data_IF_856396683563
#
_entry.id   IF_856396683563
#
_cell.length_a   1.000
_cell.length_b   1.000
_cell.length_c   1.000
_cell.angle_alpha   90.00
_cell.angle_beta   90.00
_cell.angle_gamma   90.00
#
_symmetry.space_group_name_H-M   'P 1'
#
loop_
_entity.id
_entity.type
_entity.pdbx_description
1 polymer ?
#
# COMPACT_ATOMS: atom_id res chain seq x y z
N UNK A 1 -23.06 37.98 7.73
CA UNK A 1 -21.43 37.03 7.90
C UNK A 1 -21.23 36.11 8.05
N UNK A 2 -21.32 35.15 6.92
CA UNK A 2 -21.41 33.78 7.09
C UNK A 2 -20.32 32.89 7.78
N UNK A 3 -20.48 32.39 8.53
CA UNK A 3 -20.34 31.39 9.30
C UNK A 3 -19.83 29.83 8.43
N UNK A 4 -18.24 29.97 7.97
CA UNK A 4 -17.73 29.12 7.31
C UNK A 4 -17.75 27.79 8.15
N UNK A 5 -18.75 26.98 7.75
CA UNK A 5 -18.65 25.54 8.76
C UNK A 5 -17.19 25.02 8.14
N UNK A 6 -16.19 25.08 8.90
CA UNK A 6 -15.06 23.78 8.98
C UNK A 6 -15.40 22.86 8.91
N UNK A 7 -15.50 21.91 7.97
CA UNK A 7 -15.62 20.78 7.65
C UNK A 7 -14.56 19.92 8.45
N UNK A 8 -15.47 19.06 8.67
CA UNK A 8 -13.92 18.27 9.89
C UNK A 8 -13.78 17.30 8.71
N UNK A 9 -11.90 17.00 8.45
CA UNK A 9 -11.43 16.65 7.66
C UNK A 9 -11.51 15.13 7.69
N UNK A 10 -12.34 14.73 7.26
CA UNK A 10 -13.16 12.93 6.74
C UNK A 10 -12.18 12.30 6.89
N UNK A 11 -11.29 11.67 7.82
CA UNK A 11 -10.09 10.86 7.53
C UNK A 11 -10.01 9.69 6.01
N UNK A 12 -9.16 9.69 5.67
CA UNK A 12 -9.10 8.69 4.52
C UNK A 12 -8.94 7.23 4.39
N UNK A 13 -9.09 6.72 5.79
CA UNK A 13 -9.77 5.24 5.80
C UNK A 13 -10.13 5.15 7.15
N UNK A 14 -11.59 4.78 7.59
CA UNK A 14 -12.28 4.41 8.87
C UNK A 14 -10.92 3.83 10.26
N UNK A 15 -10.67 3.84 11.43
CA UNK A 15 -9.81 3.83 11.77
C UNK A 15 -9.83 2.37 12.37
N UNK A 16 -10.78 1.46 12.25
CA UNK A 16 -10.65 0.15 12.02
C UNK A 16 -9.96 -0.46 10.74
N UNK A 17 -10.02 -0.01 9.44
CA UNK A 17 -9.58 -0.13 8.12
C UNK A 17 -8.00 0.03 8.03
N UNK A 18 -7.64 1.05 8.64
CA UNK A 18 -6.30 1.74 9.00
C UNK A 18 -5.49 0.88 9.94
N UNK A 19 -5.57 0.50 10.83
CA UNK A 19 -5.23 -0.58 11.79
C UNK A 19 -4.99 -2.09 11.30
N UNK A 20 -6.34 -2.11 10.76
CA UNK A 20 -6.16 -3.90 9.97
C UNK A 20 -4.63 -3.52 8.51
N UNK A 21 -5.07 -2.46 7.91
CA UNK A 21 -3.79 -2.18 7.13
C UNK A 21 -2.66 -1.65 7.45
N UNK A 22 -2.43 -1.51 8.71
CA UNK A 22 -0.99 -1.36 9.50
C UNK A 22 -0.15 -2.92 10.13
N UNK A 23 -1.11 -3.87 10.40
CA UNK A 23 -1.32 -4.70 11.21
C UNK A 23 -0.59 -5.62 9.44
N UNK A 24 -1.43 -5.76 8.71
CA UNK A 24 -1.13 -6.58 7.22
C UNK A 24 0.34 -5.95 6.65
N UNK A 25 0.12 -4.42 6.34
CA UNK A 25 1.69 -4.17 5.74
C UNK A 25 3.04 -4.16 6.38
N UNK A 26 2.80 -4.12 7.62
CA UNK A 26 4.18 -4.92 8.20
C UNK A 26 4.03 -5.92 8.09
N UNK A 27 3.58 -6.74 8.41
CA UNK A 27 3.46 -8.15 7.55
C UNK A 27 4.40 -8.36 6.46
N UNK A 28 3.87 -7.59 5.58
CA UNK A 28 4.62 -7.27 3.78
C UNK A 28 5.94 -6.98 3.53
N UNK A 29 5.88 -5.98 3.98
CA UNK A 29 7.11 -5.12 4.29
C UNK A 29 8.47 -6.16 5.00
N UNK A 30 8.34 -6.64 5.99
CA UNK A 30 8.92 -7.71 6.49
C UNK A 30 8.99 -8.39 5.50
N UNK A 31 8.07 -9.60 4.49
CA UNK A 31 7.74 -10.70 3.74
C UNK A 31 8.96 -10.11 2.26
N UNK A 32 8.39 -8.92 1.82
CA UNK A 32 9.07 -8.44 0.47
C UNK A 32 10.68 -8.32 1.32
N UNK A 33 11.29 -7.79 2.35
CA UNK A 33 12.43 -7.95 2.92
C UNK A 33 13.17 -9.21 2.95
N UNK A 34 12.42 -10.14 3.22
CA UNK A 34 12.47 -11.89 2.90
C UNK A 34 13.09 -11.79 1.32
N UNK A 35 12.14 -11.55 1.06
CA UNK A 35 11.54 -12.42 -1.01
C UNK A 35 12.63 -11.36 -1.30
N UNK A 36 14.04 -10.42 -0.89
CA UNK A 36 14.98 -10.17 -1.69
C UNK A 36 16.47 -11.01 -1.66
N UNK A 37 15.79 -11.43 -0.04
CA UNK A 37 17.52 -12.23 0.38
C UNK A 37 16.57 -13.56 -0.03
N UNK A 38 15.72 -14.02 -0.75
CA UNK A 38 15.72 -15.44 -0.87
C UNK A 38 16.81 -15.94 -1.32
N UNK A 39 17.09 -17.38 -0.70
CA UNK A 39 18.79 -18.27 -0.98
C UNK A 39 18.76 -18.60 -2.81
N UNK A 40 17.43 -18.77 -3.12
CA UNK A 40 17.26 -19.08 -4.47
C UNK A 40 17.08 -17.87 -5.78
N UNK A 41 17.39 -16.88 -5.27
CA UNK A 41 17.47 -15.15 -5.58
C UNK A 41 16.39 -14.59 -5.68
N UNK A 42 16.22 -13.63 -5.55
CA UNK A 42 15.74 -11.97 -5.38
C UNK A 42 14.15 -12.05 -6.14
N UNK A 43 13.15 -12.78 -5.06
CA UNK A 43 11.81 -12.99 -5.58
C UNK A 43 10.80 -12.31 -6.17
N UNK A 44 11.25 -10.66 -6.03
CA UNK A 44 10.62 -9.56 -6.92
C UNK A 44 10.95 -9.81 -8.13
N UNK A 45 12.53 -9.57 -8.17
CA UNK A 45 13.09 -9.49 -9.82
C UNK A 45 11.97 -10.78 -10.65
N UNK A 46 12.07 -11.99 -9.41
CA UNK A 46 11.67 -13.23 -10.23
C UNK A 46 10.14 -13.10 -10.81
N UNK A 47 9.13 -12.41 -9.82
CA UNK A 47 8.11 -12.37 -10.21
C UNK A 47 7.73 -10.91 -11.30
N UNK A 48 8.70 -10.09 -11.72
CA UNK A 48 8.50 -9.06 -13.00
C UNK A 48 8.89 -7.92 -12.42
N UNK A 49 9.43 -7.23 -10.79
CA UNK A 49 9.55 -6.21 -10.51
C UNK A 49 10.96 -5.86 -11.50
N UNK A 50 11.47 -4.75 -11.68
CA UNK A 50 12.78 -4.34 -12.17
C UNK A 50 13.12 -2.91 -11.15
N UNK A 51 14.72 -3.27 -10.74
CA UNK A 51 14.96 -3.32 -9.76
C UNK A 51 16.19 -2.09 -9.80
N UNK A 52 15.86 -0.69 -9.38
CA UNK A 52 16.82 0.65 -9.35
C UNK A 52 17.56 0.77 -8.42
N UNK A 53 19.06 -0.04 -8.65
CA UNK A 53 19.54 -0.19 -7.32
C UNK A 53 20.70 1.28 -6.96
N UNK A 54 20.43 1.58 -5.60
CA UNK A 54 21.06 2.47 -4.69
C UNK A 54 22.52 2.63 -5.77
N UNK A 55 22.81 3.45 -5.68
CA UNK A 55 24.13 3.74 -6.71
C UNK A 55 24.71 3.83 -5.22
N UNK A 56 26.34 3.13 -5.47
CA UNK A 56 27.38 3.12 -4.24
C UNK A 56 27.55 4.46 -3.67
N UNK A 57 27.71 4.69 -1.95
CA UNK A 57 28.01 5.99 -1.49
C UNK A 57 26.95 6.70 -1.56
N UNK A 58 25.65 6.56 -1.89
CA UNK A 58 24.49 7.35 -2.10
C UNK A 58 23.44 6.29 -0.90
N UNK A 59 23.41 7.24 0.40
CA UNK A 59 22.36 6.52 1.18
C UNK A 59 20.96 6.34 0.63
N UNK A 60 20.52 5.41 1.31
CA UNK A 60 19.57 4.82 1.09
C UNK A 60 19.00 3.55 0.67
N UNK A 61 17.63 3.10 0.05
CA UNK A 61 17.36 1.74 -0.11
C UNK A 61 17.27 1.72 -1.37
N UNK A 62 17.50 0.51 -2.60
CA UNK A 62 16.99 0.28 -3.81
C UNK A 62 15.36 0.65 -4.03
N UNK A 63 15.22 1.08 -4.98
CA UNK A 63 13.66 0.56 -5.45
C UNK A 63 13.49 -0.14 -6.30
N UNK A 64 11.98 -1.34 -5.86
CA UNK A 64 11.76 -2.17 -6.54
C UNK A 64 10.18 -1.33 -7.79
N UNK A 65 10.17 -1.15 -9.02
CA UNK A 65 9.04 -1.21 -10.14
C UNK A 65 8.76 -1.90 -10.44
N UNK A 66 7.16 -2.12 -10.55
CA UNK A 66 6.23 -2.70 -11.04
C UNK A 66 5.12 -2.04 -12.06
N UNK A 67 4.24 -2.78 -12.36
CA UNK A 67 3.07 -2.00 -12.80
C UNK A 67 1.99 -2.90 -12.12
N UNK A 68 0.67 -2.27 -11.95
CA UNK A 68 -0.99 -2.58 -11.68
C UNK A 68 -1.35 -2.69 -12.28
N UNK A 69 -2.61 -3.43 -12.35
CA UNK A 69 -3.42 -4.66 -12.81
C UNK A 69 -4.13 -3.06 -14.23
N UNK A 70 -4.28 -1.51 -14.14
CA UNK A 70 -4.61 -0.27 -14.76
C UNK A 70 -3.84 -0.20 -15.60
N UNK A 71 -2.28 -0.30 -15.88
CA UNK A 71 -1.60 0.21 -16.32
C UNK A 71 -0.92 1.51 -15.31
N UNK A 72 -1.38 1.35 -13.76
CA UNK A 72 -0.57 2.29 -12.99
C UNK A 72 0.63 1.54 -12.62
N UNK A 73 1.32 2.49 -11.90
CA UNK A 73 2.69 2.41 -11.54
C UNK A 73 2.94 1.67 -9.83
N UNK A 74 3.54 0.63 -9.72
CA UNK A 74 4.19 0.60 -8.24
C UNK A 74 5.85 0.49 -7.87
N UNK A 75 6.20 1.34 -6.77
CA UNK A 75 7.20 1.35 -6.05
C UNK A 75 7.20 0.81 -4.61
N UNK A 76 8.35 0.20 -4.81
CA UNK A 76 8.81 -0.90 -3.35
C UNK A 76 9.73 -0.38 -2.79
N UNK A 77 10.15 0.02 -1.29
CA UNK A 77 11.38 0.16 -0.99
C UNK A 77 11.31 -0.33 0.53
N UNK A 78 12.54 -0.37 1.21
CA UNK A 78 12.10 -0.81 2.76
C UNK A 78 11.61 0.34 3.71
N UNK A 79 10.99 1.39 3.13
CA UNK A 79 10.29 2.30 3.98
C UNK A 79 9.11 2.39 3.27
N UNK A 80 8.68 1.99 2.52
CA UNK A 80 7.20 1.70 2.28
C UNK A 80 6.67 1.94 0.44
N UNK A 81 5.66 2.05 -0.24
CA UNK A 81 5.27 1.72 -1.02
C UNK A 81 4.59 3.25 -1.78
N UNK A 82 4.51 3.70 -3.08
CA UNK A 82 4.39 3.88 -4.09
C UNK A 82 3.30 3.46 -4.86
N UNK A 83 1.86 4.24 -4.78
CA UNK A 83 1.07 3.79 -6.06
C UNK A 83 0.99 5.22 -6.75
N UNK A 84 0.99 4.68 -7.83
CA UNK A 84 0.35 6.15 -9.05
C UNK A 84 -0.69 5.30 -9.67
N UNK A 85 -1.96 5.23 -9.63
CA UNK A 85 -3.17 4.83 -10.16
C UNK A 85 -3.74 6.10 -9.86
N UNK A 86 -5.34 5.79 -10.72
CA UNK A 86 -6.46 6.38 -10.94
C UNK A 86 -6.58 8.28 -10.80
N UNK A 87 -5.31 8.93 -11.61
CA UNK A 87 -4.70 9.96 -11.30
C UNK A 87 -4.75 10.48 -9.76
N UNK A 88 -4.31 9.53 -9.46
CA UNK A 88 -3.36 9.40 -7.77
C UNK A 88 -2.27 9.03 -7.80
N UNK A 89 -1.39 9.63 -6.92
CA UNK A 89 0.22 9.27 -6.38
C UNK A 89 0.03 8.76 -5.03
N UNK A 90 0.13 8.07 -4.30
CA UNK A 90 -0.59 7.75 -2.96
C UNK A 90 0.98 6.80 -2.56
N UNK A 91 1.93 7.64 -1.69
CA UNK A 91 2.33 6.80 -0.75
C UNK A 91 2.51 6.75 0.68
N UNK A 92 2.60 5.24 0.63
CA UNK A 92 2.00 4.43 2.12
C UNK A 92 3.36 3.84 2.92
N UNK A 93 3.67 4.68 3.98
CA UNK A 93 4.77 4.94 4.80
C UNK A 93 4.98 3.42 5.52
N UNK A 94 6.27 2.54 5.52
CA UNK A 94 6.13 1.19 6.28
C UNK A 94 5.03 1.53 7.37
N UNK A 95 5.78 2.27 8.34
CA UNK A 95 5.39 2.66 9.77
C UNK A 95 3.64 3.37 9.89
N UNK A 96 2.40 2.62 10.85
CA UNK A 96 1.44 3.50 10.60
C UNK A 96 0.29 3.37 9.92
N UNK A 97 1.08 2.87 8.62
CA UNK A 97 -0.25 2.90 7.61
C UNK A 97 -0.95 3.72 7.44
N UNK A 98 -0.08 4.79 7.23
CA UNK A 98 -1.06 6.75 7.03
C UNK A 98 -0.59 6.92 5.47
N UNK A 99 -1.27 6.50 4.36
CA UNK A 99 -1.03 7.36 3.11
C UNK A 99 -1.53 8.59 3.00
N UNK A 100 -0.61 9.10 2.30
CA UNK A 100 -0.05 10.67 1.90
C UNK A 100 0.15 10.58 0.72
N UNK A 101 -1.03 11.84 0.13
CA UNK A 101 -0.92 11.99 -1.60
C UNK A 101 0.46 12.73 -1.92
N UNK A 102 0.87 12.49 -2.92
CA UNK A 102 2.06 12.97 -3.12
C UNK A 102 2.17 14.01 -4.34
N UNK A 103 2.83 15.03 -4.50
CA UNK A 103 2.82 15.65 -5.58
C UNK A 103 4.48 15.60 -5.83
N UNK A 104 4.51 15.51 -7.46
CA UNK A 104 5.83 15.57 -8.20
C UNK A 104 6.22 13.84 -7.61
N UNK A 105 5.21 13.18 -7.73
CA UNK A 105 5.93 11.63 -7.43
C UNK A 105 7.25 11.09 -8.47
N UNK A 106 8.03 10.73 -7.19
CA UNK A 106 9.63 10.10 -8.04
C UNK A 106 9.88 8.85 -7.71
N UNK A 107 9.64 7.61 -8.76
CA UNK A 107 9.69 6.29 -8.16
C UNK A 107 10.98 5.27 -8.37
N UNK A 108 12.12 6.86 -8.78
CA UNK A 108 13.63 6.40 -8.79
C UNK A 108 14.32 6.82 -7.33
N UNK A 109 13.66 7.49 -6.25
CA UNK A 109 13.82 8.00 -4.97
C UNK A 109 14.70 6.92 -4.12
N UNK A 110 15.72 7.11 -3.24
CA UNK A 110 16.71 6.43 -2.61
C UNK A 110 16.31 6.43 -1.47
N UNK A 111 15.95 7.79 -1.05
CA UNK A 111 15.16 8.14 0.64
C UNK A 111 13.97 8.56 0.72
N UNK A 112 13.07 8.58 1.54
CA UNK A 112 11.96 9.10 1.77
C UNK A 112 11.57 10.21 1.77
N UNK A 113 12.35 11.02 1.83
CA UNK A 113 12.43 12.74 1.71
C UNK A 113 12.49 12.91 -0.27
N UNK A 114 12.87 11.81 -0.77
CA UNK A 114 12.97 12.35 -2.28
C UNK A 114 12.01 11.71 -3.39
N UNK A 115 10.83 10.86 -2.26
CA UNK A 115 9.61 10.39 -2.95
C UNK A 115 8.91 11.86 -3.47
N UNK A 116 8.57 12.73 -3.33
CA UNK A 116 7.66 14.00 -3.55
C UNK A 116 7.18 14.45 -2.39
N UNK A 117 7.01 15.82 -2.80
CA UNK A 117 5.85 15.82 -1.60
C UNK A 117 4.92 15.95 -1.05
N UNK A 118 4.90 15.32 0.26
CA UNK A 118 4.05 14.78 1.06
C UNK A 118 2.59 15.44 1.77
N UNK A 119 1.47 15.18 1.15
CA UNK A 119 0.52 15.92 2.16
C UNK A 119 -1.11 15.04 2.36
N UNK A 120 -1.63 15.69 3.58
CA UNK A 120 -2.94 15.12 3.46
C UNK A 120 -3.73 15.19 2.30
N UNK A 121 -4.99 14.56 1.95
CA UNK A 121 -5.71 14.63 1.05
C UNK A 121 -6.53 15.44 1.47
N UNK A 122 -7.22 16.38 0.83
CA UNK A 122 -7.65 17.29 1.22
C UNK A 122 -9.06 17.44 0.50
N UNK A 123 -9.52 17.21 -0.63
CA UNK A 123 -10.75 17.02 -1.09
C UNK A 123 -11.63 15.80 -1.57
N UNK A 124 -12.83 16.08 -1.36
CA UNK A 124 -13.49 14.73 -1.67
C UNK A 124 -12.98 13.67 -2.81
N UNK A 125 -13.31 14.34 -4.27
CA UNK A 125 -12.07 13.57 -5.13
C UNK A 125 -11.05 12.89 -5.10
N UNK A 126 -10.15 13.82 -4.22
CA UNK A 126 -8.61 13.32 -3.98
C UNK A 126 -9.17 12.23 -3.12
N UNK A 127 -9.61 12.09 -2.00
CA UNK A 127 -9.80 10.83 -0.71
C UNK A 127 -10.71 9.70 -1.94
N UNK A 128 -11.24 10.05 -2.31
CA UNK A 128 -11.83 8.93 -3.50
C UNK A 128 -10.97 8.10 -4.21
N UNK A 129 -10.19 8.64 -5.29
CA UNK A 129 -8.68 8.38 -5.82
C UNK A 129 -7.61 7.95 -5.28
N UNK A 130 -7.53 8.32 -3.84
CA UNK A 130 -6.52 7.97 -2.72
C UNK A 130 -7.04 6.17 -2.27
N UNK A 131 -8.17 6.38 -1.99
CA UNK A 131 -9.30 4.81 -1.63
C UNK A 131 -8.88 3.82 -2.86
N UNK A 132 -9.18 4.04 -3.94
CA UNK A 132 -8.73 3.41 -5.23
C UNK A 132 -7.47 2.93 -5.28
N UNK A 133 -6.56 4.12 -5.46
CA UNK A 133 -4.96 3.11 -5.63
C UNK A 133 -4.44 2.61 -4.20
N UNK A 134 -5.08 3.20 -3.30
CA UNK A 134 -4.87 2.12 -1.74
C UNK A 134 -5.38 0.92 -2.23
N UNK A 135 -6.56 0.72 -2.72
CA UNK A 135 -7.24 -1.15 -3.64
C UNK A 135 -6.56 -0.81 -3.82
N UNK A 136 -5.96 -0.82 -4.81
CA UNK A 136 -5.16 -1.58 -6.39
C UNK A 136 -4.02 -2.27 -5.45
N UNK A 137 -3.38 -1.43 -4.78
CA UNK A 137 -2.07 -1.81 -3.63
C UNK A 137 -2.32 -2.90 -3.28
N UNK A 138 -3.76 -2.67 -2.34
CA UNK A 138 -4.03 -3.96 -1.54
C UNK A 138 -4.14 -5.38 -2.26
N UNK A 139 -4.65 -4.98 -3.74
CA UNK A 139 -4.84 -6.11 -5.02
C UNK A 139 -3.80 -6.62 -5.25
N UNK A 140 -2.79 -5.78 -5.51
CA UNK A 140 -1.69 -6.14 -5.65
C UNK A 140 -0.30 -7.27 -5.41
N UNK A 141 -0.56 -6.87 -3.73
CA UNK A 141 0.15 -7.62 -2.49
C UNK A 141 -1.02 -8.92 -2.14
N UNK A 142 -2.07 -8.92 -2.41
CA UNK A 142 -2.41 -10.11 -2.87
C UNK A 142 -2.68 -10.94 -3.58
N UNK A 143 -2.18 -10.43 -4.99
CA UNK A 143 -2.25 -11.77 -5.99
C UNK A 143 -0.24 -11.57 -5.86
N UNK A 144 0.15 -11.25 -5.64
CA UNK A 144 2.00 -11.35 -4.79
C UNK A 144 2.16 -12.77 -4.58
N UNK A 145 1.17 -12.28 -2.82
CA UNK A 145 1.02 -13.18 -1.75
C UNK A 145 0.87 -14.92 -2.47
N UNK A 146 -0.32 -14.63 -3.66
CA UNK A 146 -0.95 -15.73 -4.09
C UNK A 146 0.10 -16.11 -4.88
N UNK A 147 0.67 -15.65 -6.09
CA UNK A 147 2.06 -15.99 -6.26
C UNK A 147 3.10 -16.74 -5.83
N UNK A 148 3.42 -15.85 -4.75
CA UNK A 148 4.58 -16.77 -4.00
C UNK A 148 3.97 -17.60 -3.62
N UNK A 149 3.20 -17.98 -2.83
CA UNK A 149 2.49 -19.35 -1.99
C UNK A 149 2.64 -20.70 -3.48
N UNK A 150 2.25 -20.47 -4.73
CA UNK A 150 2.20 -21.05 -5.56
C UNK A 150 3.09 -21.52 -6.17
N UNK A 151 4.53 -20.41 -6.25
CA UNK A 151 5.68 -20.62 -7.56
C UNK A 151 6.93 -20.76 -6.68
N UNK A 152 6.84 -19.70 -5.56
CA UNK A 152 8.34 -19.74 -4.68
C UNK A 152 7.55 -20.95 -3.43
N UNK A 153 6.33 -21.27 -3.42
CA UNK A 153 5.71 -22.38 -2.12
C UNK A 153 5.96 -21.76 -1.02
N UNK A 154 4.66 -22.48 -0.39
CA UNK A 154 3.93 -22.14 0.76
C UNK A 154 5.04 -22.15 1.82
N UNK A 155 6.10 -23.17 1.75
CA UNK A 155 7.06 -23.18 2.75
C UNK A 155 7.70 -21.93 3.37
N UNK A 156 8.08 -21.55 2.13
CA UNK A 156 8.65 -20.48 2.01
C UNK A 156 8.31 -19.24 2.91
N UNK A 157 7.35 -18.70 2.97
CA UNK A 157 6.46 -17.87 3.69
C UNK A 157 6.43 -18.43 4.80
N UNK A 158 6.12 -19.82 4.80
CA UNK A 158 6.15 -20.16 7.06
C UNK A 158 7.50 -19.40 7.50
N UNK A 159 8.45 -19.66 6.73
CA UNK A 159 10.14 -19.91 7.51
C UNK A 159 9.89 -18.21 7.35
N UNK A 160 9.84 -17.29 6.41
CA UNK A 160 9.87 -15.67 6.69
C UNK A 160 8.79 -15.34 7.54
N UNK A 161 7.72 -15.56 8.00
CA UNK A 161 7.12 -15.70 9.18
C UNK A 161 7.66 -16.02 10.35
N UNK A 162 7.52 -17.50 10.63
CA UNK A 162 8.95 -17.57 11.71
C UNK A 162 9.78 -16.78 12.09
N UNK A 163 10.43 -16.35 10.90
CA UNK A 163 11.88 -15.88 11.59
C UNK A 163 11.65 -14.27 11.83
N UNK A 164 9.89 -14.00 12.05
CA UNK A 164 9.93 -12.57 12.70
C UNK A 164 9.97 -12.60 13.92
N UNK A 165 10.77 -11.66 14.59
CA UNK A 165 10.63 -11.22 15.73
C UNK A 165 9.55 -11.10 16.73
N UNK A 166 8.19 -10.35 15.76
CA UNK A 166 6.65 -9.75 15.90
C UNK A 166 5.91 -11.24 15.72
N UNK A 167 5.76 -12.08 16.16
CA UNK A 167 4.15 -12.60 16.04
C UNK A 167 3.42 -11.99 14.75
N UNK A 168 3.28 -13.03 13.42
CA UNK A 168 2.17 -12.85 12.21
C UNK A 168 1.01 -12.68 13.10
N UNK A 169 -0.43 -11.91 12.97
CA UNK A 169 -1.53 -11.66 13.00
C UNK A 169 -2.24 -12.57 12.17
N UNK A 170 -1.51 -12.77 11.31
CA UNK A 170 -1.85 -13.81 10.03
C UNK A 170 -1.57 -14.96 9.55
N UNK A 171 -2.04 -16.06 9.44
CA UNK A 171 -1.16 -17.61 9.08
C UNK A 171 -0.59 -17.10 7.63
N UNK A 172 0.23 -17.89 6.87
CA UNK A 172 1.17 -17.63 5.71
C UNK A 172 -0.17 -18.03 4.60
N UNK A 173 -0.98 -18.90 4.81
CA UNK A 173 -2.12 -19.55 4.36
C UNK A 173 -2.90 -18.18 3.46
N UNK A 174 -3.39 -17.78 4.84
CA UNK A 174 -4.58 -16.09 4.78
C UNK A 174 -3.96 -15.11 4.06
N UNK A 175 -2.78 -14.94 3.85
CA UNK A 175 -1.92 -13.38 3.44
C UNK A 175 -2.85 -12.87 1.81
N UNK A 176 -3.10 -13.61 1.38
CA UNK A 176 -3.40 -13.26 -0.23
C UNK A 176 -5.03 -12.89 0.27
N UNK A 177 -5.49 -13.78 0.92
CA UNK A 177 -6.67 -13.26 1.30
C UNK A 177 -7.54 -12.41 2.58
N UNK A 178 -6.25 -12.01 3.60
CA UNK A 178 -6.04 -10.53 3.90
C UNK A 178 -5.89 -9.59 3.29
N UNK A 179 -5.32 -9.27 2.37
CA UNK A 179 -4.71 -8.16 1.36
C UNK A 179 -6.26 -7.95 0.56
N UNK A 180 -6.94 -9.22 0.13
CA UNK A 180 -8.30 -8.81 -0.60
C UNK A 180 -9.10 -8.53 0.44
N UNK A 181 -9.64 -8.93 1.34
CA UNK A 181 -10.06 -8.47 2.33
C UNK A 181 -9.98 -6.74 2.54
N UNK A 182 -9.16 -6.83 2.69
CA UNK A 182 -8.93 -5.50 3.00
C UNK A 182 -8.75 -3.93 1.69
N UNK A 183 -8.85 -4.51 0.76
CA UNK A 183 -9.51 -4.05 -0.84
C UNK A 183 -10.16 -4.12 -0.61
N UNK A 184 -11.27 -4.54 -0.29
CA UNK A 184 -12.57 -4.34 -0.70
C UNK A 184 -13.24 -3.78 0.80
N UNK A 185 -12.68 -3.76 1.93
CA UNK A 185 -13.12 -2.63 2.93
C UNK A 185 -12.55 -1.25 2.89
N UNK A 186 -11.51 -0.82 2.03
CA UNK A 186 -11.15 0.30 1.86
C UNK A 186 -12.27 0.77 0.45
N UNK A 187 -12.36 0.01 -0.85
CA UNK A 187 -13.52 0.48 -1.54
C UNK A 187 -15.04 0.49 -1.20
N UNK A 188 -15.60 -0.28 0.28
CA UNK A 188 -16.62 0.12 0.49
C UNK A 188 -17.01 0.99 1.92
N UNK A 189 -15.86 1.67 1.78
CA UNK A 189 -15.57 3.27 2.28
C UNK A 189 -16.23 4.50 1.45
N UNK A 190 -16.00 4.27 0.19
CA UNK A 190 -16.67 4.96 -0.70
C UNK A 190 -18.55 4.86 -0.91
N UNK A 191 -18.92 3.75 -0.40
CA UNK A 191 -20.68 3.53 -0.58
C UNK A 191 -20.62 4.08 0.44
N UNK A 192 -20.63 4.06 1.83
CA UNK A 192 -20.47 4.36 2.93
C UNK A 192 -21.05 6.08 3.39
N UNK A 193 -19.99 6.65 2.52
CA UNK A 193 -20.49 8.13 2.55
C UNK A 193 -21.00 8.53 1.23
N UNK A 194 -21.03 7.83 0.34
CA UNK A 194 -22.45 8.37 -0.52
C UNK A 194 -23.62 8.01 -0.17
N UNK A 195 -24.29 7.21 0.77
CA UNK A 195 -25.39 7.01 1.41
C UNK A 195 -25.56 8.16 2.80
N UNK A 196 -24.77 8.44 3.32
CA UNK A 196 -24.64 9.90 4.41
C UNK A 196 -24.89 11.12 4.18
N UNK A 197 -24.29 11.00 2.37
CA UNK A 197 -24.79 12.39 2.04
C UNK A 197 -25.83 12.42 1.18
N UNK A 198 -26.89 12.05 0.95
CA UNK A 198 -27.65 11.71 0.04
C UNK A 198 -28.71 12.84 1.08
N UNK A 199 -29.45 13.90 0.70
CA UNK A 199 -30.14 14.86 1.78
C UNK A 199 -31.44 13.60 1.44
N UNK A 200 -32.06 13.84 2.70
CA UNK A 200 -33.50 13.50 2.94
C UNK A 200 -34.65 14.49 2.73
N UNK A 201 -34.03 14.47 1.23
CA UNK A 201 -35.69 15.27 0.60
C UNK A 201 -36.44 14.10 0.11
N UNK A 202 -37.63 14.16 1.29
CA UNK A 202 -39.20 13.57 1.36
C UNK A 202 -39.44 13.99 2.22
N UNK A 203 -40.60 15.07 1.91
CA UNK A 203 -41.91 15.52 1.67
C UNK A 203 -43.02 15.11 2.94
#
# INVERSE_FOLDING_TARGET
MSKSSSGSAASLLPCDVRRDGDRLFDVAMWCLGQDVRCPDGNVLLRHGLVREARPPGVEGQSAYQGRLLDGGRLTLWGFGALCESCGAAIFVPRDGFVPRWVEEARGSAFRVEDVGVRRDVATGPERRAARAGLARLADWLAEYEAWVARDVGLAWRRECLAARRKASPIPAEELSTAWRRLAVRVRATDAVVQHDAAPMTGA
#
